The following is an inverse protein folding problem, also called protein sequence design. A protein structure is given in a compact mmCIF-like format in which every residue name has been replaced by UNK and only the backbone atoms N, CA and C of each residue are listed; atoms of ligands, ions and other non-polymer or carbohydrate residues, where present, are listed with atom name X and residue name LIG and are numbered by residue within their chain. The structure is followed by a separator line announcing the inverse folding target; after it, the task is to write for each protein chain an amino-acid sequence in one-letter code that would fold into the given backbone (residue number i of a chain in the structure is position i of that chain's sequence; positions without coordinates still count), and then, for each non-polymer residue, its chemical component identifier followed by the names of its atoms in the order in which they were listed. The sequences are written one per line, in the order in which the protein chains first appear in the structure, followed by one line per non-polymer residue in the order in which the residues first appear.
data_IF_442078450265
#
_entry.id   IF_442078450265
#
_cell.length_a   1.000
_cell.length_b   1.000
_cell.length_c   1.000
_cell.angle_alpha   90.00
_cell.angle_beta   90.00
_cell.angle_gamma   90.00
#
_symmetry.space_group_name_H-M   'P 1'
#
loop_
_entity.id
_entity.type
_entity.pdbx_description
1 polymer ?
#
# COMPACT_ATOMS: atom_id res chain seq x y z
N UNK A 1 -5.08 12.22 -11.69
CA UNK A 1 -4.76 10.80 -12.18
C UNK A 1 -3.63 10.56 -13.09
N UNK A 2 -2.64 9.89 -12.39
CA UNK A 2 -2.04 9.50 -13.14
C UNK A 2 -2.05 7.78 -14.32
N UNK A 3 -2.03 8.26 -14.85
CA UNK A 3 -2.50 6.92 -16.25
C UNK A 3 -1.56 6.79 -16.44
N UNK A 4 -0.85 5.00 -16.14
CA UNK A 4 0.39 4.22 -16.39
C UNK A 4 -0.64 3.24 -17.31
N UNK A 5 -0.17 3.45 -19.10
CA UNK A 5 -0.42 2.36 -20.08
C UNK A 5 0.72 1.44 -20.01
N UNK A 6 0.02 -0.34 -20.25
CA UNK A 6 0.74 -1.15 -20.28
C UNK A 6 1.71 -1.43 -19.07
N UNK A 7 1.41 -3.22 -19.47
CA UNK A 7 1.94 -4.37 -18.20
C UNK A 7 3.18 -4.01 -17.65
N UNK A 8 3.73 -2.17 -17.44
CA UNK A 8 4.79 -2.83 -16.64
C UNK A 8 4.48 -2.20 -15.30
N UNK A 9 5.16 -2.54 -14.13
CA UNK A 9 4.53 -2.15 -12.84
C UNK A 9 4.97 -1.00 -12.32
N UNK A 10 4.19 -0.35 -12.11
CA UNK A 10 3.68 1.26 -11.64
C UNK A 10 4.89 1.50 -10.24
N UNK A 11 5.54 2.47 -10.61
CA UNK A 11 6.63 2.44 -9.78
C UNK A 11 5.93 4.12 -9.21
N UNK A 12 6.43 4.33 -7.77
CA UNK A 12 5.75 5.88 -7.25
C UNK A 12 7.13 6.60 -7.85
N UNK A 13 6.64 7.71 -8.29
CA UNK A 13 7.26 8.72 -8.79
C UNK A 13 8.14 9.46 -7.48
N UNK A 14 9.50 10.02 -7.58
CA UNK A 14 10.02 10.26 -6.40
C UNK A 14 9.74 11.60 -5.91
N UNK A 15 9.01 12.52 -6.80
CA UNK A 15 8.39 13.69 -6.57
C UNK A 15 7.26 13.55 -5.63
N UNK A 16 6.55 12.47 -5.30
CA UNK A 16 5.31 12.19 -4.65
C UNK A 16 6.30 11.71 -3.21
N UNK A 17 7.24 11.32 -3.31
CA UNK A 17 7.60 10.94 -1.68
C UNK A 17 8.90 11.80 -0.96
N UNK A 18 8.96 12.96 -2.07
CA UNK A 18 9.84 14.08 -1.45
C UNK A 18 8.30 14.92 -1.29
N UNK A 19 7.28 15.39 -1.70
CA UNK A 19 5.82 15.54 -1.46
C UNK A 19 6.04 16.23 0.07
N UNK A 20 6.53 17.21 0.70
CA UNK A 20 6.51 17.64 2.07
C UNK A 20 5.03 18.24 1.98
N UNK A 21 3.89 18.12 1.50
CA UNK A 21 2.56 18.18 1.83
C UNK A 21 1.71 17.11 1.89
N UNK A 22 2.24 16.63 0.98
CA UNK A 22 1.17 14.98 0.67
C UNK A 22 0.32 14.31 1.87
N UNK A 23 -0.44 14.67 2.08
CA UNK A 23 -0.91 14.31 3.62
C UNK A 23 -1.86 13.11 3.13
N UNK A 24 -2.51 12.91 2.03
CA UNK A 24 -3.01 11.67 1.67
C UNK A 24 -2.95 11.21 0.14
N UNK A 25 -2.81 10.14 0.60
CA UNK A 25 -2.27 9.00 -0.79
C UNK A 25 -3.35 7.82 -1.72
N UNK A 26 -4.41 8.04 -2.10
CA UNK A 26 -4.74 6.66 -2.61
C UNK A 26 -4.39 6.50 -4.09
N UNK A 27 -4.19 5.16 -4.12
CA UNK A 27 -3.80 4.25 -5.29
C UNK A 27 -5.01 3.09 -5.37
N UNK A 28 -5.48 2.93 -6.89
CA UNK A 28 -6.02 1.72 -7.16
C UNK A 28 -5.12 1.51 -8.34
N UNK A 29 -4.88 0.57 -8.48
CA UNK A 29 -4.20 -0.05 -9.89
C UNK A 29 -4.40 -1.41 -10.38
N UNK A 30 -5.87 -1.86 -10.43
CA UNK A 30 -6.29 -3.24 -10.96
C UNK A 30 -5.47 -4.37 -10.94
N UNK A 31 -5.41 -4.64 -9.68
CA UNK A 31 -3.73 -5.70 -9.59
C UNK A 31 -2.67 -5.53 -10.07
N UNK A 32 -2.13 -4.18 -10.58
CA UNK A 32 -0.59 -4.03 -11.29
C UNK A 32 -0.35 -4.15 -9.87
N UNK A 33 1.09 -3.76 -10.15
CA UNK A 33 2.36 -4.36 -9.64
C UNK A 33 2.54 -2.77 -9.48
N UNK A 34 3.11 -2.48 -8.17
CA UNK A 34 3.47 -1.12 -7.10
C UNK A 34 4.98 -1.49 -6.74
N UNK A 35 6.14 -0.87 -7.32
CA UNK A 35 7.27 -0.82 -6.94
C UNK A 35 7.60 0.51 -6.04
N UNK A 36 7.42 0.51 -4.92
CA UNK A 36 8.11 1.11 -4.02
C UNK A 36 9.03 1.83 -3.33
N UNK A 37 9.53 2.71 -3.01
CA UNK A 37 10.78 3.52 -3.36
C UNK A 37 11.60 2.59 -1.98
N UNK A 38 13.24 2.58 -1.85
CA UNK A 38 13.88 2.25 -1.21
C UNK A 38 14.33 2.80 -0.01
N UNK A 39 14.24 3.92 -0.09
CA UNK A 39 15.17 5.07 0.48
C UNK A 39 14.48 5.84 0.99
N UNK A 40 13.14 6.35 0.53
CA UNK A 40 12.40 7.59 1.02
C UNK A 40 10.92 6.50 1.10
N UNK A 41 10.43 7.54 2.22
CA UNK A 41 9.62 7.55 2.76
C UNK A 41 8.64 8.51 2.53
N UNK A 42 7.36 8.95 2.76
CA UNK A 42 6.78 10.44 2.44
C UNK A 42 6.58 11.22 4.01
N UNK A 43 7.05 12.13 4.41
CA UNK A 43 7.10 12.58 5.52
C UNK A 43 6.18 13.11 6.04
N UNK A 44 5.11 13.80 5.33
CA UNK A 44 3.56 14.33 5.79
C UNK A 44 2.33 13.14 5.74
N UNK A 45 2.69 11.84 5.05
CA UNK A 45 1.46 11.24 4.77
C UNK A 45 1.19 10.81 5.98
N UNK A 46 -0.45 11.07 6.32
CA UNK A 46 -1.64 10.60 7.44
C UNK A 46 -2.06 9.88 6.61
N UNK A 47 -2.57 9.51 5.54
CA UNK A 47 -3.39 8.14 5.03
C UNK A 47 -2.83 7.98 3.55
N UNK A 48 -2.84 6.53 3.87
CA UNK A 48 -2.34 5.97 2.91
C UNK A 48 -3.37 4.99 2.59
N UNK A 49 -4.35 4.99 1.74
CA UNK A 49 -5.17 3.59 0.77
C UNK A 49 -4.46 3.22 -0.36
N UNK A 50 -4.95 1.80 -0.60
CA UNK A 50 -3.86 1.01 -1.92
C UNK A 50 -5.02 0.04 -1.87
N UNK A 51 -5.91 0.14 -2.93
CA UNK A 51 -6.81 -0.57 -3.48
C UNK A 51 -6.44 -1.56 -4.99
N UNK A 52 -6.73 -3.11 -4.61
CA UNK A 52 -6.30 -3.66 -5.76
C UNK A 52 -4.68 -3.23 -6.12
N UNK A 53 -3.55 -3.73 -5.06
CA UNK A 53 -3.04 -3.39 -5.54
C UNK A 53 -1.85 -4.98 -5.64
N UNK A 54 -0.70 -5.11 -6.46
CA UNK A 54 0.19 -6.03 -6.03
C UNK A 54 1.67 -5.92 -5.08
N UNK A 55 2.00 -5.36 -4.19
CA UNK A 55 2.72 -4.79 -3.53
C UNK A 55 4.12 -5.72 -3.90
N UNK A 56 4.58 -5.19 -4.79
CA UNK A 56 6.47 -5.46 -5.35
C UNK A 56 7.45 -5.79 -4.52
N UNK A 57 8.07 -6.15 -4.00
CA UNK A 57 9.29 -6.13 -3.22
C UNK A 57 8.91 -7.21 -2.41
N UNK A 58 10.42 -6.86 -1.63
CA UNK A 58 10.89 -8.24 -0.52
C UNK A 58 10.11 -7.12 0.75
N UNK A 59 9.48 -7.83 1.41
CA UNK A 59 8.53 -7.34 2.57
C UNK A 59 9.40 -6.82 3.59
N UNK A 60 10.87 -6.77 4.00
CA UNK A 60 11.65 -5.65 4.16
C UNK A 60 11.22 -4.47 3.42
N UNK A 61 11.40 -4.47 2.11
CA UNK A 61 11.26 -3.16 1.63
C UNK A 61 9.54 -2.40 1.90
N UNK A 62 8.72 -3.03 1.83
CA UNK A 62 7.42 -2.55 2.28
C UNK A 62 7.51 -1.88 3.70
N UNK A 63 8.35 -3.25 4.83
CA UNK A 63 8.55 -2.74 5.89
C UNK A 63 8.94 -1.10 6.07
N UNK A 64 10.18 -0.75 5.58
CA UNK A 64 11.18 0.23 5.66
C UNK A 64 10.92 1.83 4.96
N UNK A 65 10.00 1.49 3.83
CA UNK A 65 8.86 2.57 3.31
C UNK A 65 8.26 3.08 4.36
N UNK A 66 7.18 1.96 5.42
CA UNK A 66 6.62 2.47 6.68
C UNK A 66 7.08 3.26 7.42
N UNK A 67 8.38 2.85 7.43
CA UNK A 67 9.00 3.15 8.36
C UNK A 67 9.62 4.17 8.39
N UNK A 68 10.09 5.04 7.08
CA UNK A 68 10.34 6.25 6.53
C UNK A 68 9.23 7.24 6.26
N UNK A 69 7.95 6.43 6.66
CA UNK A 69 6.48 7.05 7.09
C UNK A 69 5.67 7.88 8.12
N UNK A 70 6.54 8.82 8.78
CA UNK A 70 6.32 8.70 10.36
C UNK A 70 5.31 9.43 11.07
N UNK A 71 4.46 10.22 10.12
CA UNK A 71 3.49 10.68 10.13
C UNK A 71 2.00 10.05 10.07
N UNK A 72 2.20 8.41 9.70
CA UNK A 72 1.32 7.74 8.76
C UNK A 72 -0.03 7.21 10.28
N UNK A 73 -1.32 7.54 10.44
CA UNK A 73 -2.36 7.27 10.96
C UNK A 73 -3.14 6.24 10.33
N UNK A 74 -3.37 6.54 9.11
CA UNK A 74 -4.06 5.91 8.81
C UNK A 74 -3.35 4.64 7.17
N UNK A 75 -4.01 3.17 7.47
CA UNK A 75 -3.52 2.35 5.98
C UNK A 75 -4.63 1.68 6.00
N UNK A 76 -4.75 1.82 4.69
CA UNK A 76 -5.81 0.99 3.98
C UNK A 76 -5.72 0.00 2.96
N UNK A 77 -5.33 -1.35 3.20
CA UNK A 77 -4.90 -2.18 2.29
C UNK A 77 -6.29 -2.97 1.40
N UNK A 78 -7.06 -2.55 0.44
CA UNK A 78 -7.94 -3.24 -0.08
C UNK A 78 -8.09 -4.14 -1.30
N UNK A 79 -8.21 -5.73 -0.70
CA UNK A 79 -7.55 -6.44 -2.12
C UNK A 79 -6.32 -6.49 -2.57
N UNK A 80 -5.35 -5.56 -1.79
CA UNK A 80 -4.20 -6.07 -2.24
C UNK A 80 -3.44 -7.24 -2.27
N UNK A 81 -2.10 -8.21 -2.91
CA UNK A 81 -1.35 -8.84 -2.66
C UNK A 81 -0.29 -8.53 -2.16
N UNK A 82 0.17 -9.44 -0.79
CA UNK A 82 0.88 -9.23 0.13
C UNK A 82 1.48 -10.20 0.24
N UNK A 83 3.13 -10.41 -0.58
CA UNK A 83 3.71 -11.89 -0.01
C UNK A 83 4.20 -11.71 1.53
N UNK A 84 3.80 -11.15 2.13
CA UNK A 84 4.76 -11.10 3.62
C UNK A 84 3.80 -10.07 4.80
N UNK A 85 2.74 -10.23 5.13
CA UNK A 85 1.54 -9.28 5.55
C UNK A 85 1.69 -8.98 7.26
N UNK A 86 2.56 -10.13 7.39
CA UNK A 86 3.20 -10.72 9.38
C UNK A 86 3.73 -9.50 9.70
N UNK A 87 5.04 -8.52 9.00
CA UNK A 87 5.26 -7.01 9.43
C UNK A 87 4.67 -5.80 9.33
N UNK A 88 3.64 -5.76 8.81
CA UNK A 88 2.70 -4.51 8.91
C UNK A 88 2.35 -4.10 10.21
N UNK A 89 1.83 -4.42 11.20
CA UNK A 89 1.12 -4.42 12.20
C UNK A 89 2.26 -3.68 13.15
N UNK A 90 3.51 -4.00 13.06
CA UNK A 90 4.35 -3.68 14.12
C UNK A 90 5.29 -2.14 13.96
N UNK A 91 4.94 -1.64 12.87
CA UNK A 91 6.03 -0.63 12.57
C UNK A 91 5.09 0.96 12.45
N UNK A 92 4.12 1.02 12.57
CA UNK A 92 3.59 2.63 12.81
C UNK A 92 3.33 2.85 13.93
N UNK A 93 3.97 4.02 14.85
CA UNK A 93 3.71 4.08 15.85
C UNK A 93 2.89 4.88 16.14
N UNK A 94 2.67 5.94 15.04
CA UNK A 94 1.38 7.13 15.21
C UNK A 94 0.20 6.00 15.21
N UNK A 95 -0.11 4.99 13.87
CA UNK A 95 -1.30 4.26 13.45
C UNK A 95 -2.17 4.27 14.56
N UNK A 96 -3.40 4.72 14.06
CA UNK A 96 -4.61 5.02 15.15
C UNK A 96 -5.93 3.95 14.23
N UNK A 97 -5.44 3.60 12.49
CA UNK A 97 -6.60 3.21 12.04
C UNK A 97 -5.68 2.18 10.96
N UNK A 98 -6.17 0.46 11.06
CA UNK A 98 -5.58 -0.08 10.52
C UNK A 98 -6.66 -1.26 9.72
N UNK A 99 -6.72 -0.46 8.47
CA UNK A 99 -7.66 -1.73 7.74
C UNK A 99 -7.54 -2.39 6.23
N UNK A 100 -7.44 -3.99 6.92
CA UNK A 100 -7.12 -5.04 5.48
C UNK A 100 -8.27 -5.60 5.24
N UNK A 101 -8.94 -5.24 4.04
CA UNK A 101 -10.37 -5.39 3.47
C UNK A 101 -9.51 -7.08 2.49
N UNK A 102 -10.44 -8.27 2.45
CA UNK A 102 -9.90 -8.78 0.98
C UNK A 102 -11.24 -9.17 0.50
N UNK A 103 -12.25 -8.84 -0.49
CA UNK A 103 -13.10 -9.47 -0.54
C UNK A 103 -13.20 -10.41 -1.06
N UNK A 104 -12.03 -11.24 -1.52
CA UNK A 104 -12.25 -12.60 -1.73
C UNK A 104 -12.54 -13.98 -0.61
N UNK A 105 -12.28 -13.35 0.68
CA UNK A 105 -13.45 -14.34 1.77
C UNK A 105 -14.79 -13.89 1.70
N UNK A 106 -15.80 -13.03 1.01
CA UNK A 106 -16.60 -13.38 0.55
C UNK A 106 -16.86 -14.24 -0.34
N UNK A 107 -16.26 -13.97 -1.49
CA UNK A 107 -16.71 -15.10 -2.69
C UNK A 107 -16.13 -16.46 -2.49
N UNK A 108 -14.93 -16.80 -1.71
CA UNK A 108 -14.56 -18.46 -0.78
C UNK A 108 -15.99 -18.26 0.20
N UNK A 109 -16.29 -18.23 0.61
CA UNK A 109 -17.94 -18.74 1.07
C UNK A 109 -19.26 -18.73 0.23
N UNK A 110 -19.53 -18.24 -0.37
CA UNK A 110 -20.11 -18.41 -2.01
C UNK A 110 -19.56 -20.04 -2.56
N UNK A 111 -18.60 -20.11 -2.76
CA UNK A 111 -18.01 -20.86 -3.41
C UNK A 111 -17.80 -23.03 -2.38
N UNK A 112 -18.13 -22.79 -1.49
CA UNK A 112 -18.43 -23.76 -0.85
C UNK A 112 -19.75 -24.43 -0.22
N UNK A 113 -20.76 -24.10 -1.34
CA UNK A 113 -22.20 -24.18 -0.78
C UNK A 113 -22.30 -24.46 -2.41
N UNK A 114 -21.56 -25.07 -3.19
CA UNK A 114 -21.85 -25.68 -5.02
C UNK A 114 -21.02 -26.94 -4.87
#
# INVERSE_FOLDING_TARGET
MLFCSNNEDVEIPHCLVTCSSLEVLKLDLEYRGLRLPNIMGFLALRVLRLSYVDLLGDGYLVKDFLENCPSLEELTLLDCVLSKLNLLCILCPKLRSLGCVWLWKIFHFSRKIF
#
